data_IF_192378641843
#
_entry.id   IF_192378641843
#
_cell.length_a   1.000
_cell.length_b   1.000
_cell.length_c   1.000
_cell.angle_alpha   90.00
_cell.angle_beta   90.00
_cell.angle_gamma   90.00
#
_symmetry.space_group_name_H-M   'P 1'
#
loop_
_entity.id
_entity.type
_entity.pdbx_description
1 polymer ?
#
# COMPACT_ATOMS: atom_id res chain seq x y z
N UNK A 1 9.79 1.01 -12.07
CA UNK A 1 8.48 0.53 -10.98
C UNK A 1 7.41 0.71 -11.25
N UNK A 2 6.83 1.33 -12.22
CA UNK A 2 5.29 2.02 -12.17
C UNK A 2 4.02 0.98 -12.30
N UNK A 3 4.50 0.13 -13.04
CA UNK A 3 3.66 -1.04 -13.47
C UNK A 3 3.57 -1.96 -12.10
N UNK A 4 4.97 -2.65 -11.10
CA UNK A 4 4.85 -2.92 -9.96
C UNK A 4 4.01 -2.68 -9.13
N UNK A 5 4.08 -1.31 -8.62
CA UNK A 5 3.45 -0.28 -7.36
C UNK A 5 1.96 -0.29 -8.29
N UNK A 6 1.30 -0.23 -9.00
CA UNK A 6 0.59 -0.71 -9.82
C UNK A 6 -0.60 -1.90 -9.51
N UNK A 7 0.35 -3.22 -9.93
CA UNK A 7 0.08 -4.35 -9.80
C UNK A 7 -0.15 -5.10 -7.89
N UNK A 8 1.01 -4.09 -7.16
CA UNK A 8 0.72 -4.37 -6.01
C UNK A 8 -0.59 -3.81 -5.31
N UNK A 9 -0.68 -2.30 -5.47
CA UNK A 9 -2.02 -2.06 -5.10
C UNK A 9 -3.28 -2.93 -5.70
N UNK A 10 -3.41 -3.00 -6.52
CA UNK A 10 -4.87 -3.74 -7.18
C UNK A 10 -4.58 -5.22 -6.34
N UNK A 11 -3.70 -5.75 -6.22
CA UNK A 11 -3.83 -7.08 -5.24
C UNK A 11 -4.01 -6.99 -3.85
N UNK A 12 -3.50 -6.05 -3.30
CA UNK A 12 -4.07 -5.67 -2.06
C UNK A 12 -5.26 -5.58 -2.02
N UNK A 13 -6.17 -4.53 -3.00
CA UNK A 13 -7.66 -4.04 -2.78
C UNK A 13 -8.60 -5.69 -3.46
N UNK A 14 -8.09 -6.71 -4.03
CA UNK A 14 -8.37 -7.80 -4.13
C UNK A 14 -8.36 -8.62 -2.87
N UNK A 15 -7.16 -8.64 -2.37
CA UNK A 15 -7.03 -9.65 -1.09
C UNK A 15 -8.15 -8.84 0.38
N UNK A 16 -8.35 -7.81 0.12
CA UNK A 16 -8.82 -6.46 0.80
C UNK A 16 -10.70 -7.18 0.59
N UNK A 17 -10.88 -7.45 -0.78
CA UNK A 17 -12.20 -7.92 -1.10
C UNK A 17 -12.45 -9.67 -0.92
N UNK A 18 -11.62 -10.30 -0.46
CA UNK A 18 -11.66 -11.20 -0.28
C UNK A 18 -11.77 -11.51 1.58
N UNK A 19 -11.36 -10.86 2.07
CA UNK A 19 -11.63 -11.18 3.32
C UNK A 19 -13.04 -11.23 3.79
N UNK A 20 -13.53 -12.16 5.28
CA UNK A 20 -14.24 -11.99 5.90
C UNK A 20 -15.11 -10.81 6.34
N UNK A 21 -16.54 -10.93 6.23
CA UNK A 21 -17.15 -9.65 6.58
C UNK A 21 -17.62 -9.80 8.07
N UNK A 22 -16.27 -9.86 9.00
CA UNK A 22 -16.24 -9.72 10.13
C UNK A 22 -15.68 -8.10 10.60
N UNK A 23 -15.54 -7.87 11.93
CA UNK A 23 -15.40 -6.28 12.83
C UNK A 23 -14.05 -6.42 11.71
N UNK A 24 -12.89 -7.19 12.12
CA UNK A 24 -11.40 -7.61 11.61
C UNK A 24 -11.05 -7.41 10.55
N UNK A 25 -11.97 -8.28 9.52
CA UNK A 25 -11.52 -8.01 8.33
C UNK A 25 -11.67 -7.02 7.55
N UNK A 26 -12.91 -6.09 8.06
CA UNK A 26 -13.29 -5.02 7.25
C UNK A 26 -12.20 -3.92 7.83
N UNK A 27 -11.79 -4.21 9.28
CA UNK A 27 -10.63 -2.90 9.77
C UNK A 27 -9.26 -3.23 9.03
N UNK A 28 -9.04 -4.21 8.75
CA UNK A 28 -7.58 -4.84 8.22
C UNK A 28 -7.56 -4.35 6.74
N UNK A 29 -8.70 -4.98 5.93
CA UNK A 29 -8.68 -4.35 5.01
C UNK A 29 -9.02 -3.44 4.49
N UNK A 30 -9.42 -2.29 5.12
CA UNK A 30 -9.50 -0.81 4.93
C UNK A 30 -8.60 -0.51 4.98
N UNK A 31 -7.72 -0.83 6.51
CA UNK A 31 -6.44 0.06 6.50
C UNK A 31 -5.80 -0.46 5.46
N UNK A 32 -5.33 -1.97 4.58
CA UNK A 32 -4.43 -2.59 3.77
C UNK A 32 -4.39 -1.63 2.54
N UNK A 33 -5.62 -1.30 1.83
CA UNK A 33 -6.48 -0.39 0.74
C UNK A 33 -5.28 1.07 1.03
N UNK A 34 -5.95 1.69 1.96
CA UNK A 34 -4.99 3.36 2.43
C UNK A 34 -3.54 2.80 2.59
N UNK A 35 -2.76 2.04 3.16
CA UNK A 35 -1.17 2.22 2.92
C UNK A 35 -1.07 1.36 1.66
N UNK A 36 -1.39 -0.01 0.69
CA UNK A 36 -0.86 0.18 -0.54
C UNK A 36 -1.09 1.05 -1.60
N UNK A 37 -2.53 1.84 -1.69
CA UNK A 37 -2.57 2.76 -2.77
C UNK A 37 -1.72 3.31 -2.79
N UNK A 38 -1.25 4.37 -2.06
CA UNK A 38 -0.25 5.77 -2.19
C UNK A 38 1.17 5.28 -2.18
N UNK A 39 1.42 3.73 -1.94
CA UNK A 39 2.57 3.46 -2.84
C UNK A 39 2.29 3.51 -4.20
N UNK A 40 1.81 3.60 -4.89
CA UNK A 40 1.43 3.88 -6.61
C UNK A 40 1.65 5.39 -6.84
N UNK A 41 0.86 5.80 -6.20
CA UNK A 41 0.62 7.67 -5.94
C UNK A 41 2.23 8.58 -5.92
N UNK A 42 2.39 7.99 -4.44
CA UNK A 42 3.91 8.65 -4.62
C UNK A 42 4.97 8.21 -5.59
N UNK A 43 4.88 6.61 -5.59
CA UNK A 43 6.21 6.83 -6.92
C UNK A 43 5.70 7.26 -8.41
N UNK A 44 4.49 7.54 -8.64
CA UNK A 44 3.98 8.14 -9.65
C UNK A 44 4.54 9.57 -9.12
N UNK A 45 4.11 10.40 -8.32
CA UNK A 45 4.28 11.24 -8.17
C UNK A 45 5.85 12.17 -7.92
N UNK A 46 6.84 11.10 -7.46
CA UNK A 46 8.05 10.91 -7.82
C UNK A 46 8.97 11.07 -9.20
N UNK A 47 8.09 10.68 -9.95
CA UNK A 47 8.06 10.86 -11.76
C UNK A 47 7.94 12.89 -11.98
N UNK A 48 7.46 13.17 -11.25
CA UNK A 48 7.14 14.58 -11.49
C UNK A 48 7.85 15.78 -10.42
N UNK A 49 8.84 14.90 -9.75
CA UNK A 49 9.91 15.65 -9.27
C UNK A 49 10.38 16.75 -9.43
N UNK A 50 10.39 17.95 -9.21
CA UNK A 50 11.35 19.30 -9.07
C UNK A 50 12.71 19.24 -9.27
N UNK A 51 12.87 18.06 -7.79
CA UNK A 51 14.72 18.43 -7.63
C UNK A 51 14.83 17.10 -7.19
N UNK A 52 16.16 16.62 -6.81
CA UNK A 52 16.21 15.49 -6.48
C UNK A 52 15.61 15.44 -4.87
N UNK A 53 15.62 15.96 -3.86
CA UNK A 53 15.27 16.03 -3.12
C UNK A 53 13.90 15.33 -2.81
N UNK A 54 13.15 16.09 -3.30
CA UNK A 54 11.86 15.70 -3.61
C UNK A 54 11.34 14.41 -4.13
N UNK A 55 12.02 13.93 -4.99
CA UNK A 55 12.38 12.64 -5.41
C UNK A 55 12.20 11.73 -4.55
N UNK A 56 13.74 12.11 -4.01
CA UNK A 56 13.96 10.76 -2.43
C UNK A 56 13.01 10.81 -1.57
N UNK A 57 12.21 12.05 -1.14
CA UNK A 57 11.19 12.04 -0.27
C UNK A 57 9.94 11.32 -0.68
N UNK A 58 9.56 11.29 -1.59
CA UNK A 58 8.49 10.53 -2.42
C UNK A 58 8.65 9.28 -2.40
N UNK A 59 10.09 8.97 -2.73
CA UNK A 59 10.39 7.52 -2.99
C UNK A 59 10.34 6.68 -0.95
N UNK A 60 10.55 7.56 -0.07
CA UNK A 60 10.69 7.45 1.06
C UNK A 60 9.06 6.98 1.72
N UNK A 61 8.17 7.71 1.54
CA UNK A 61 7.07 7.93 1.65
C UNK A 61 6.46 6.75 0.92
N UNK A 62 6.67 6.04 0.28
CA UNK A 62 6.31 5.08 -0.95
C UNK A 62 6.56 3.91 -0.28
N UNK A 63 7.95 3.41 0.31
CA UNK A 63 8.83 2.51 1.62
C UNK A 63 7.95 2.84 2.50
N UNK A 64 7.94 3.61 3.40
CA UNK A 64 7.01 3.67 4.49
C UNK A 64 5.64 2.99 4.29
N UNK A 65 4.70 3.38 3.57
CA UNK A 65 3.47 2.58 3.08
C UNK A 65 3.39 1.27 2.83
N UNK A 66 4.81 0.78 2.00
CA UNK A 66 5.21 -0.36 1.67
C UNK A 66 5.10 -1.50 2.78
N UNK A 67 5.42 -0.45 4.16
CA UNK A 67 5.76 -1.23 5.05
C UNK A 67 4.59 -1.45 6.21
N UNK A 68 3.99 -0.47 6.25
CA UNK A 68 2.32 -0.61 6.60
C UNK A 68 1.55 -1.70 5.73
N UNK A 69 1.75 -1.54 4.78
CA UNK A 69 1.18 -2.85 4.18
C UNK A 69 1.72 -3.94 4.23
N UNK A 70 2.79 -4.45 4.78
CA UNK A 70 3.11 -5.29 5.16
C UNK A 70 2.91 -5.98 6.80
N UNK A 71 2.65 -5.22 7.69
CA UNK A 71 2.28 -5.25 8.72
C UNK A 71 0.75 -5.35 8.73
N UNK A 72 -0.47 -5.02 7.41
CA UNK A 72 -1.81 -5.69 7.92
C UNK A 72 -1.94 -6.71 6.99
N UNK A 73 -0.20 -6.74 6.36
CA UNK A 73 -0.94 -8.94 6.02
C UNK A 73 -0.52 -9.33 6.84
N UNK A 74 0.40 -8.87 7.71
CA UNK A 74 1.06 -10.21 8.81
C UNK A 74 -0.48 -10.31 10.15
N UNK A 75 -0.95 -9.01 10.63
CA UNK A 75 -2.33 -9.32 11.04
C UNK A 75 -3.11 -10.17 10.69
N UNK A 76 -3.61 -10.10 9.11
CA UNK A 76 -4.70 -10.63 8.62
C UNK A 76 -4.05 -12.02 8.41
N UNK A 77 -2.55 -12.73 8.67
CA UNK A 77 -2.14 -13.81 8.89
C UNK A 77 -2.02 -14.62 10.11
N UNK A 78 -2.07 -13.44 11.49
CA UNK A 78 -2.15 -13.94 12.34
C UNK A 78 -3.49 -14.07 13.17
N UNK A 79 -4.30 -13.10 12.77
CA UNK A 79 -5.69 -13.44 13.06
C UNK A 79 -6.21 -14.86 12.68
N UNK A 80 -5.49 -15.43 11.08
CA UNK A 80 -6.63 -17.28 11.14
C UNK A 80 -6.46 -18.21 12.22
#
# INVERSE_FOLDING_TARGET
>A
MKKRTWKFALRCIKLSKALPNSYEGRHFGGQLIRSSTPVAANYRASQLAQSHKTFIAKIRISLEEADESVLWMEFIIADK
#
